data_IF_897974781850
#
_entry.id   IF_897974781850
#
_cell.length_a   1.000
_cell.length_b   1.000
_cell.length_c   1.000
_cell.angle_alpha   90.00
_cell.angle_beta   90.00
_cell.angle_gamma   90.00
#
_symmetry.space_group_name_H-M   'P 1'
#
loop_
_entity.id
_entity.type
_entity.pdbx_description
1 polymer ?
#
# COMPACT_ATOMS: atom_id res chain seq x y z
N UNK A 1 26.94 29.37 -69.28
CA UNK A 1 26.21 29.98 -68.12
C UNK A 1 25.09 29.16 -67.84
N UNK A 2 25.24 28.75 -66.53
CA UNK A 2 24.45 27.71 -65.48
C UNK A 2 23.91 28.32 -64.17
N UNK A 3 22.66 28.28 -63.74
CA UNK A 3 22.52 29.19 -62.49
C UNK A 3 22.17 28.10 -61.32
N UNK A 4 22.84 28.25 -60.38
CA UNK A 4 22.46 27.46 -58.63
C UNK A 4 23.22 28.47 -57.98
N UNK A 5 22.08 29.31 -57.67
CA UNK A 5 20.89 29.11 -56.44
C UNK A 5 21.59 28.51 -54.87
N UNK A 6 21.41 29.69 -54.29
CA UNK A 6 21.74 30.16 -52.92
C UNK A 6 20.81 28.75 -52.10
N UNK A 7 21.37 28.19 -51.40
CA UNK A 7 20.83 26.82 -50.41
C UNK A 7 22.17 26.17 -49.22
N UNK A 8 22.60 27.46 -48.66
CA UNK A 8 23.21 26.87 -47.74
C UNK A 8 23.30 27.08 -46.16
N UNK A 9 22.04 26.93 -46.20
CA UNK A 9 21.30 27.07 -44.40
C UNK A 9 20.44 26.19 -44.57
N UNK A 10 20.69 24.57 -43.90
CA UNK A 10 20.05 23.43 -43.76
C UNK A 10 20.98 22.39 -42.98
N UNK A 11 21.61 22.76 -42.05
CA UNK A 11 22.79 21.72 -41.29
C UNK A 11 22.39 22.07 -39.88
N UNK A 12 20.86 22.24 -39.33
CA UNK A 12 20.39 22.04 -38.23
C UNK A 12 18.90 21.56 -37.94
N UNK A 13 19.51 20.16 -37.15
CA UNK A 13 18.25 19.61 -36.80
C UNK A 13 18.11 18.36 -37.33
N UNK A 14 18.99 17.39 -36.78
CA UNK A 14 18.81 16.11 -36.21
C UNK A 14 19.77 15.27 -35.24
N UNK A 15 18.76 15.67 -34.22
CA UNK A 15 19.40 15.39 -33.07
C UNK A 15 18.67 15.28 -31.61
N UNK A 16 17.27 14.95 -32.21
CA UNK A 16 16.30 14.93 -31.37
C UNK A 16 15.38 14.04 -31.68
N UNK A 17 15.77 12.81 -31.31
CA UNK A 17 14.52 11.16 -31.45
C UNK A 17 15.60 9.98 -30.16
N UNK A 18 15.22 10.08 -29.52
CA UNK A 18 15.45 9.13 -27.84
C UNK A 18 15.09 9.71 -26.79
N UNK A 19 14.37 10.12 -26.27
CA UNK A 19 13.73 10.33 -24.70
C UNK A 19 12.47 9.56 -25.04
N UNK A 20 12.47 8.26 -25.39
CA UNK A 20 10.72 7.77 -25.41
C UNK A 20 10.69 7.19 -23.97
N UNK A 21 9.91 8.08 -23.67
CA UNK A 21 9.50 8.61 -21.99
C UNK A 21 9.00 6.89 -21.93
N UNK A 22 9.96 6.26 -20.52
CA UNK A 22 9.06 5.74 -19.82
C UNK A 22 8.22 5.91 -18.71
N UNK A 23 6.84 5.98 -19.44
CA UNK A 23 5.85 6.55 -18.50
C UNK A 23 5.31 5.39 -17.43
N UNK A 24 6.10 5.73 -16.13
CA UNK A 24 5.87 5.05 -15.15
C UNK A 24 4.44 4.91 -14.22
N UNK A 25 3.78 3.91 -15.19
CA UNK A 25 2.54 3.93 -14.63
C UNK A 25 2.50 3.54 -12.80
N UNK A 26 1.81 4.56 -12.22
CA UNK A 26 1.89 4.28 -10.63
C UNK A 26 1.65 2.90 -10.29
N UNK A 27 2.64 2.27 -10.12
CA UNK A 27 2.30 1.12 -9.33
C UNK A 27 1.20 1.28 -8.35
N UNK A 28 0.48 0.05 -9.05
CA UNK A 28 -1.03 -0.52 -8.09
C UNK A 28 -0.63 -0.58 -6.45
N UNK A 29 0.51 -0.42 -6.22
CA UNK A 29 0.71 -0.81 -4.74
C UNK A 29 0.28 0.37 -3.81
N UNK A 30 0.88 1.28 -4.42
CA UNK A 30 1.12 2.77 -3.72
C UNK A 30 -0.91 3.46 -3.76
N UNK A 31 -1.13 3.06 -4.77
CA UNK A 31 -2.55 3.29 -5.49
C UNK A 31 -3.83 2.86 -3.95
N UNK A 32 -3.47 1.37 -3.77
CA UNK A 32 -3.97 0.59 -2.47
C UNK A 32 -3.71 1.06 -1.31
N UNK A 33 -2.38 1.53 -1.06
CA UNK A 33 -2.18 1.79 0.28
C UNK A 33 -2.10 3.22 0.50
N UNK A 34 -2.92 4.01 -0.39
CA UNK A 34 -3.18 5.84 -0.31
C UNK A 34 -4.44 5.41 -0.23
N UNK A 35 -5.47 4.69 -0.19
CA UNK A 35 -6.76 4.52 0.49
C UNK A 35 -6.82 4.23 1.92
N UNK A 36 -5.98 4.11 2.73
CA UNK A 36 -5.87 4.52 4.16
C UNK A 36 -5.97 5.49 4.83
N UNK A 37 -7.14 5.55 5.53
CA UNK A 37 -7.39 6.84 5.64
C UNK A 37 -7.03 7.44 7.33
N UNK A 38 -6.55 8.08 7.69
CA UNK A 38 -5.98 8.28 9.24
C UNK A 38 -7.00 8.11 10.57
N UNK A 39 -6.85 7.24 11.50
CA UNK A 39 -7.34 6.65 12.03
C UNK A 39 -7.95 5.21 11.74
N UNK A 40 -7.51 5.04 11.04
CA UNK A 40 -7.72 3.15 10.61
C UNK A 40 -6.87 2.48 10.44
N UNK A 41 -7.25 1.48 10.80
CA UNK A 41 -6.96 -0.01 10.55
C UNK A 41 -7.33 -0.67 8.85
N UNK A 42 -6.68 -0.42 7.90
CA UNK A 42 -6.86 -1.34 6.67
C UNK A 42 -5.60 -2.78 6.05
N UNK A 43 -6.50 -3.44 5.60
CA UNK A 43 -6.24 -5.02 5.24
C UNK A 43 -7.01 -5.12 4.04
N UNK A 44 -6.31 -6.27 3.47
CA UNK A 44 -6.39 -6.59 2.06
C UNK A 44 -6.21 -7.66 1.60
N UNK A 45 -6.74 -8.42 1.34
CA UNK A 45 -6.86 -10.24 0.52
C UNK A 45 -5.27 -10.77 0.25
N UNK A 46 -4.66 -9.34 -0.51
CA UNK A 46 -3.56 -9.72 -1.52
C UNK A 46 -2.69 -9.41 -1.15
N UNK A 47 -0.91 -9.27 -1.34
CA UNK A 47 -0.09 -8.42 -1.09
C UNK A 47 0.15 -7.35 -1.74
N UNK A 48 0.75 -6.48 -1.80
CA UNK A 48 0.53 -5.33 -1.91
C UNK A 48 -0.02 -4.08 -1.86
N UNK A 49 -1.05 -4.28 -1.32
CA UNK A 49 -2.47 -3.44 -1.24
C UNK A 49 -3.21 -4.23 -1.85
N UNK A 50 -3.27 -5.03 -2.77
CA UNK A 50 -4.20 -5.48 -3.90
C UNK A 50 -5.81 -6.36 -3.23
N UNK A 51 -6.36 -6.45 -4.39
CA UNK A 51 -7.40 -7.37 -3.75
C UNK A 51 -8.78 -6.91 -3.01
N UNK A 52 -9.77 -7.75 -2.13
CA UNK A 52 -10.49 -7.31 -1.57
C UNK A 52 -9.97 -6.18 -0.10
N UNK A 53 -10.53 -5.34 -0.10
CA UNK A 53 -10.09 -4.42 0.94
C UNK A 53 -11.43 -4.17 2.27
N UNK A 54 -10.63 -4.05 3.54
CA UNK A 54 -11.59 -3.64 4.93
C UNK A 54 -10.79 -3.01 5.45
N UNK A 55 -11.32 -2.17 5.69
CA UNK A 55 -10.93 -0.47 7.02
C UNK A 55 -11.94 -0.55 8.41
N UNK A 56 -10.92 -1.05 9.04
CA UNK A 56 -11.83 -1.00 10.70
C UNK A 56 -11.22 0.49 11.63
N UNK A 57 -12.51 1.19 11.28
CA UNK A 57 -12.33 2.52 12.22
C UNK A 57 -11.94 1.89 13.85
N UNK A 58 -11.21 2.61 14.20
CA UNK A 58 -11.06 2.14 15.64
C UNK A 58 -11.23 2.81 16.79
N UNK A 59 -12.23 2.48 17.38
CA UNK A 59 -13.00 3.43 18.38
C UNK A 59 -11.46 3.16 19.75
N UNK A 60 -10.94 3.80 20.00
CA UNK A 60 -9.53 4.11 21.20
C UNK A 60 -9.90 3.10 22.79
N UNK A 61 -11.29 3.65 22.83
CA UNK A 61 -12.23 3.09 23.65
C UNK A 61 -12.70 1.53 24.37
N UNK A 62 -12.14 0.54 22.83
CA UNK A 62 -11.80 -0.23 23.09
C UNK A 62 -10.82 -0.89 22.57
N UNK A 63 -10.23 -0.08 22.82
CA UNK A 63 -8.75 -0.95 23.80
C UNK A 63 -8.55 -1.94 24.24
N UNK A 64 -7.75 -2.89 24.02
CA UNK A 64 -7.17 -4.20 24.57
C UNK A 64 -8.38 -5.64 24.05
N UNK A 65 -9.32 -4.77 23.16
CA UNK A 65 -10.64 -6.03 22.63
C UNK A 65 -9.89 -6.15 21.49
N UNK A 66 -10.14 -7.68 21.33
CA UNK A 66 -9.61 -8.61 19.92
C UNK A 66 -10.91 -8.13 19.25
N UNK A 67 -10.36 -7.70 17.98
CA UNK A 67 -11.40 -6.98 16.29
C UNK A 67 -10.82 -8.34 15.62
N UNK A 68 -11.84 -9.02 15.18
CA UNK A 68 -11.83 -10.23 14.31
C UNK A 68 -12.11 -9.31 12.90
N UNK A 69 -11.06 -9.54 12.02
CA UNK A 69 -11.24 -9.20 10.83
C UNK A 69 -12.26 -9.98 9.79
N UNK A 70 -12.87 -9.47 9.03
CA UNK A 70 -14.06 -10.21 8.15
C UNK A 70 -13.70 -11.70 7.37
N UNK A 71 -13.95 -12.45 8.01
CA UNK A 71 -13.09 -14.13 8.06
C UNK A 71 -13.16 -14.14 6.60
N UNK A 72 -13.76 -13.84 5.90
CA UNK A 72 -13.45 -14.17 4.41
C UNK A 72 -12.30 -13.00 3.55
N UNK A 73 -11.58 -12.43 4.44
CA UNK A 73 -10.56 -11.92 3.63
C UNK A 73 -9.46 -12.11 3.77
N UNK A 74 -8.97 -13.07 4.56
CA UNK A 74 -7.60 -13.83 4.73
C UNK A 74 -6.25 -12.74 4.39
N UNK A 75 -6.05 -11.54 5.26
CA UNK A 75 -5.58 -10.19 4.87
C UNK A 75 -4.02 -10.94 5.22
N UNK A 76 -3.46 -10.37 3.71
CA UNK A 76 -1.79 -10.56 3.11
C UNK A 76 -0.68 -9.92 3.27
N UNK A 77 -1.63 -8.37 2.81
CA UNK A 77 -0.89 -6.82 3.08
C UNK A 77 -1.65 -6.03 4.07
N UNK A 78 -1.45 -5.28 5.09
CA UNK A 78 -2.32 -3.93 5.79
C UNK A 78 -1.41 -2.92 6.12
N UNK A 79 -2.31 -2.07 6.50
CA UNK A 79 -1.51 -0.88 7.19
C UNK A 79 -2.13 -0.11 8.15
N UNK A 80 -1.20 0.11 8.83
CA UNK A 80 -2.00 0.56 10.76
C UNK A 80 -1.93 2.45 10.61
N UNK A 81 -2.59 3.07 10.28
CA UNK A 81 -2.84 4.53 9.98
C UNK A 81 -3.78 4.70 11.33
N UNK A 82 -3.76 4.38 12.64
CA UNK A 82 -4.40 4.19 13.32
C UNK A 82 -4.57 5.45 14.63
N UNK A 83 -3.07 5.96 14.60
CA UNK A 83 -2.45 6.87 15.64
C UNK A 83 -1.68 6.39 16.88
N UNK A 84 -2.53 4.29 16.87
CA UNK A 84 -2.05 3.97 18.33
C UNK A 84 -1.34 2.50 17.51
N UNK A 85 -0.47 2.05 18.35
CA UNK A 85 0.31 0.67 18.02
C UNK A 85 -0.85 -0.44 17.88
N UNK A 86 -0.65 -1.41 17.02
CA UNK A 86 -1.81 -2.38 16.83
C UNK A 86 -0.80 -3.67 16.65
N UNK A 87 -1.68 -4.56 17.66
CA UNK A 87 -0.74 -5.84 17.14
C UNK A 87 -1.97 -6.63 16.13
N UNK A 88 -1.16 -7.56 15.53
CA UNK A 88 -2.12 -7.77 14.24
C UNK A 88 -1.18 -9.82 14.66
N UNK A 89 -2.91 -10.22 14.75
CA UNK A 89 -2.82 -12.18 14.77
C UNK A 89 -2.98 -13.04 13.76
N UNK A 90 -2.68 -14.13 13.70
CA UNK A 90 -2.55 -15.11 12.50
C UNK A 90 -3.96 -15.89 12.95
N UNK A 91 -5.02 -15.60 14.23
CA UNK A 91 -5.54 -16.53 15.31
C UNK A 91 -6.75 -15.34 14.84
N UNK A 92 -8.30 -16.02 15.06
CA UNK A 92 -9.29 -15.24 15.01
C UNK A 92 -9.73 -14.55 16.02
N UNK A 93 -9.74 -15.27 16.97
CA UNK A 93 -9.63 -14.14 18.48
C UNK A 93 -8.54 -14.03 19.07
N UNK A 94 -7.50 -14.11 18.56
CA UNK A 94 -6.08 -12.93 19.01
C UNK A 94 -5.68 -13.84 20.05
N UNK A 95 -5.25 -15.35 19.91
CA UNK A 95 -4.85 -16.73 20.55
C UNK A 95 -3.37 -16.31 20.34
N UNK A 96 -2.89 -16.12 21.18
CA UNK A 96 -1.25 -15.76 21.23
C UNK A 96 -0.34 -16.89 21.20
N UNK A 97 -0.93 -18.41 20.96
CA UNK A 97 -0.37 -19.12 20.55
C UNK A 97 -0.25 -19.68 18.94
N UNK A 98 -0.25 -18.55 18.19
CA UNK A 98 -0.49 -18.60 17.22
C UNK A 98 0.17 -17.27 16.87
N UNK A 99 0.95 -16.97 15.15
CA UNK A 99 1.77 -15.99 15.02
C UNK A 99 0.87 -15.05 15.15
N UNK A 100 1.45 -13.52 16.01
CA UNK A 100 1.72 -12.11 15.98
C UNK A 100 2.40 -10.74 16.44
N UNK A 101 2.36 -10.09 15.81
CA UNK A 101 3.45 -9.12 16.22
C UNK A 101 2.73 -7.29 15.89
N UNK A 102 3.55 -6.92 17.14
CA UNK A 102 2.78 -5.21 17.22
C UNK A 102 3.68 -4.81 16.39
N UNK A 103 2.72 -3.28 15.65
CA UNK A 103 3.29 -2.06 14.50
C UNK A 103 3.08 -1.47 15.08
N UNK A 104 3.78 -0.38 14.80
CA UNK A 104 3.34 1.41 15.37
C UNK A 104 2.53 2.27 14.09
N UNK A 105 1.85 2.67 14.59
CA UNK A 105 1.20 3.50 13.60
C UNK A 105 2.21 4.16 12.41
N UNK A 106 1.71 4.25 11.62
CA UNK A 106 2.37 4.60 10.18
C UNK A 106 3.00 3.61 9.36
N UNK A 107 3.01 2.24 10.07
CA UNK A 107 3.47 0.89 9.41
C UNK A 107 2.88 0.54 8.30
N UNK A 108 3.36 0.53 7.04
CA UNK A 108 3.29 -0.34 5.54
C UNK A 108 4.00 -1.54 5.27
N UNK A 109 2.83 -2.55 5.44
CA UNK A 109 3.38 -3.97 5.23
C UNK A 109 2.63 -4.57 4.06
N UNK A 110 3.28 -4.57 2.97
CA UNK A 110 3.30 -4.82 1.78
C UNK A 110 2.90 -6.92 1.87
N UNK A 111 3.79 -7.26 2.91
CA UNK A 111 3.82 -8.59 2.33
C UNK A 111 3.62 -9.22 4.08
N UNK A 112 2.81 -9.43 4.60
CA UNK A 112 2.69 -9.91 5.71
C UNK A 112 3.25 -11.21 5.94
N UNK A 113 4.15 -11.81 6.92
CA UNK A 113 4.67 -12.71 7.18
C UNK A 113 3.66 -14.25 7.00
N UNK A 114 2.44 -13.76 7.55
CA UNK A 114 1.46 -14.64 7.84
C UNK A 114 0.14 -13.84 7.94
N UNK A 115 -1.29 -14.74 7.14
CA UNK A 115 -2.40 -14.62 6.69
C UNK A 115 -2.73 -13.82 8.62
N UNK A 116 -2.82 -12.71 8.23
CA UNK A 116 -3.95 -11.69 9.43
C UNK A 116 -5.34 -11.80 9.54
N UNK A 117 -5.88 -11.95 10.68
CA UNK A 117 -7.31 -12.45 10.55
C UNK A 117 -7.67 -11.67 11.75
N UNK A 118 -6.68 -11.13 13.23
CA UNK A 118 -7.40 -10.34 13.80
C UNK A 118 -6.44 -9.32 14.34
N UNK A 119 -6.89 -8.15 15.05
CA UNK A 119 -5.98 -7.04 15.74
C UNK A 119 -6.80 -7.03 17.16
N UNK A 120 -5.58 -6.50 17.74
CA UNK A 120 -5.86 -5.66 18.95
C UNK A 120 -5.25 -4.18 18.84
N UNK A 121 -5.94 -3.27 19.55
CA UNK A 121 -5.40 -1.68 19.60
C UNK A 121 -4.80 -1.58 20.63
N UNK A 122 -4.02 -0.43 21.26
CA UNK A 122 -3.13 -0.45 22.25
C UNK A 122 -3.16 1.31 22.74
N UNK A 123 -3.69 1.43 23.68
CA UNK A 123 -3.31 2.54 24.37
C UNK A 123 -1.76 2.39 24.68
N UNK A 124 -1.10 4.15 24.20
CA UNK A 124 0.30 4.39 24.36
C UNK A 124 1.34 3.45 25.13
#
# INVERSE_FOLDING_TARGET
MKPLRRSAVAALLVLAAALAGAVLAPSSEAAGAQLCQPGQFCAWSETQFGGRSHSAALDVSASEQCIALPADLEAQSFVNNTGHPVTVYQDPVCDTQAEFHTYPSGSYVPHSSYVARAIKVWSH
#
